data_IF_802632357983
#
_entry.id   IF_802632357983
#
_cell.length_a   1.000
_cell.length_b   1.000
_cell.length_c   1.000
_cell.angle_alpha   90.00
_cell.angle_beta   90.00
_cell.angle_gamma   90.00
#
_symmetry.space_group_name_H-M   'P 1'
#
loop_
_entity.id
_entity.type
_entity.pdbx_description
1 polymer ?
#
# COMPACT_ATOMS: atom_id res chain seq x y z
N UNK A 1 5.58 -7.97 5.32
CA UNK A 1 5.91 -8.85 6.01
C UNK A 1 5.85 -10.38 4.97
N UNK A 2 4.59 -10.93 4.90
CA UNK A 2 4.83 -12.06 4.30
C UNK A 2 4.85 -12.17 2.51
N UNK A 3 4.75 -11.08 1.82
CA UNK A 3 5.27 -11.08 1.01
C UNK A 3 7.29 -10.95 0.68
N UNK A 4 7.56 -10.39 1.67
CA UNK A 4 8.54 -9.74 1.82
C UNK A 4 8.99 -11.78 2.26
N UNK A 5 8.60 -12.25 3.10
CA UNK A 5 9.08 -13.82 3.48
C UNK A 5 8.85 -14.63 2.41
N UNK A 6 8.31 -14.50 1.13
CA UNK A 6 7.58 -15.17 0.25
C UNK A 6 8.79 -16.00 -0.74
N UNK A 7 8.87 -17.42 -0.76
CA UNK A 7 10.38 -17.81 -1.67
C UNK A 7 10.45 -16.89 -3.32
N UNK A 8 9.05 -16.93 -3.63
CA UNK A 8 9.10 -16.13 -5.24
C UNK A 8 8.01 -14.73 -4.95
N UNK A 9 8.79 -13.89 -4.50
CA UNK A 9 7.63 -12.65 -4.22
C UNK A 9 7.30 -12.37 -5.97
N UNK A 10 8.20 -12.83 -6.88
CA UNK A 10 7.31 -11.89 -8.19
C UNK A 10 5.67 -13.22 -8.37
N UNK A 11 6.16 -14.13 -8.10
CA UNK A 11 4.36 -15.28 -8.50
C UNK A 11 3.91 -14.45 -7.81
N UNK A 12 4.02 -14.36 -6.16
CA UNK A 12 2.79 -13.68 -5.23
C UNK A 12 2.41 -12.64 -5.88
N UNK A 13 2.94 -11.58 -6.84
CA UNK A 13 1.94 -10.38 -7.01
C UNK A 13 1.59 -10.55 -8.49
N UNK A 14 2.29 -11.93 -9.41
CA UNK A 14 1.50 -12.32 -10.40
C UNK A 14 0.78 -13.17 -9.82
N UNK A 15 0.14 -14.05 -9.54
CA UNK A 15 -1.04 -15.06 -8.93
C UNK A 15 -2.19 -13.85 -8.45
N UNK A 16 -1.75 -12.56 -7.54
CA UNK A 16 -2.57 -11.48 -7.26
C UNK A 16 -3.48 -10.90 -8.25
N UNK A 17 -2.57 -10.50 -9.26
CA UNK A 17 -2.70 -9.96 -10.24
C UNK A 17 -3.68 -10.62 -11.38
N UNK A 18 -3.55 -11.92 -11.79
CA UNK A 18 -4.37 -12.88 -12.03
C UNK A 18 -5.94 -13.09 -11.16
N UNK A 19 -5.49 -13.45 -9.93
CA UNK A 19 -6.69 -13.59 -9.49
C UNK A 19 -8.05 -12.31 -8.95
N UNK A 20 -7.53 -11.26 -9.31
CA UNK A 20 -8.06 -9.75 -9.09
C UNK A 20 -8.50 -9.57 -11.00
N UNK A 21 -7.90 -10.09 -12.31
CA UNK A 21 -8.25 -9.63 -13.41
C UNK A 21 -9.26 -10.71 -13.20
N UNK A 22 -9.38 -11.87 -13.27
CA UNK A 22 -10.51 -12.89 -12.64
C UNK A 22 -11.81 -12.61 -12.20
N UNK A 23 -12.11 -12.02 -10.76
CA UNK A 23 -13.04 -11.00 -10.39
C UNK A 23 -13.47 -10.06 -11.55
N UNK A 24 -12.74 -9.57 -11.98
CA UNK A 24 -12.74 -8.64 -13.11
C UNK A 24 -13.85 -9.47 -14.29
N UNK A 25 -13.19 -10.41 -15.02
CA UNK A 25 -13.33 -11.20 -16.08
C UNK A 25 -14.88 -11.53 -15.88
N UNK A 26 -15.32 -12.01 -14.82
CA UNK A 26 -16.31 -12.66 -14.12
C UNK A 26 -17.20 -12.12 -13.67
N UNK A 27 -17.36 -11.26 -13.54
CA UNK A 27 -18.00 -10.02 -12.78
C UNK A 27 -19.26 -9.10 -14.55
N UNK A 28 -20.61 -9.76 -13.89
CA UNK A 28 -21.34 -9.12 -14.93
C UNK A 28 -22.38 -8.31 -14.58
N UNK A 29 -22.71 -6.96 -14.70
CA UNK A 29 -23.63 -5.72 -14.16
C UNK A 29 -24.59 -5.06 -15.05
N UNK A 30 -25.04 -6.30 -15.25
CA UNK A 30 -26.08 -6.08 -16.96
C UNK A 30 -26.99 -4.75 -16.16
N UNK A 31 -27.71 -4.66 -14.89
CA UNK A 31 -28.28 -3.30 -14.53
C UNK A 31 -27.97 -2.20 -14.22
N UNK A 32 -26.38 -1.86 -15.12
CA UNK A 32 -25.85 -0.53 -15.13
C UNK A 32 -25.14 -0.94 -16.60
N UNK A 33 -24.83 -1.10 -17.50
CA UNK A 33 -24.72 -1.06 -18.75
C UNK A 33 -23.20 -0.41 -19.07
N UNK A 34 -23.55 1.00 -18.56
CA UNK A 34 -22.28 2.08 -18.34
C UNK A 34 -20.84 1.23 -17.34
N UNK A 35 -21.30 0.45 -16.25
CA UNK A 35 -20.49 -0.13 -15.59
C UNK A 35 -20.18 -1.29 -16.06
N UNK A 36 -20.66 -2.72 -16.81
CA UNK A 36 -20.40 -3.28 -17.40
C UNK A 36 -19.42 -3.33 -18.90
N UNK A 37 -20.16 -2.02 -19.43
CA UNK A 37 -19.05 -1.81 -20.52
C UNK A 37 -17.72 -1.06 -20.04
N UNK A 38 -17.89 -0.38 -19.03
CA UNK A 38 -16.12 0.26 -17.90
C UNK A 38 -15.61 -0.62 -17.94
N UNK A 39 -16.20 -2.40 -16.72
CA UNK A 39 -15.24 -3.13 -16.29
C UNK A 39 -14.92 -3.70 -17.69
N UNK A 40 -15.28 -4.15 -18.92
CA UNK A 40 -15.14 -5.03 -20.00
C UNK A 40 -13.91 -4.64 -20.77
N UNK A 41 -13.66 -2.73 -21.11
CA UNK A 41 -12.88 -2.23 -21.43
C UNK A 41 -11.94 -1.96 -20.85
N UNK A 42 -12.10 -1.86 -19.60
CA UNK A 42 -10.62 -1.49 -18.98
C UNK A 42 -10.45 -2.56 -18.23
N UNK A 43 -10.72 -3.37 -17.70
CA UNK A 43 -10.14 -4.45 -17.02
C UNK A 43 -9.38 -4.37 -15.82
N UNK A 44 -10.15 -3.01 -15.57
CA UNK A 44 -9.42 -2.44 -14.63
C UNK A 44 -9.10 -3.18 -13.19
N UNK A 45 -7.72 -3.47 -11.99
CA UNK A 45 -8.00 -4.22 -10.88
C UNK A 45 -7.79 -2.95 -10.09
N UNK A 46 -7.07 -3.33 -8.32
CA UNK A 46 -6.75 -2.51 -7.60
C UNK A 46 -5.94 -3.50 -6.44
N UNK A 47 -4.65 -3.87 -6.88
CA UNK A 47 -3.59 -4.57 -6.01
C UNK A 47 -3.45 -3.68 -4.61
N UNK A 48 -3.74 -4.00 -3.88
CA UNK A 48 -3.65 -3.33 -2.21
C UNK A 48 -2.42 -3.83 -1.72
N UNK A 49 -1.78 -2.68 -0.55
CA UNK A 49 -0.72 -3.35 0.15
C UNK A 49 -1.13 -3.34 1.84
N UNK A 50 -1.12 -3.79 2.50
CA UNK A 50 -1.31 -3.66 4.31
C UNK A 50 0.27 -4.72 4.78
N UNK A 51 0.20 -3.93 6.17
CA UNK A 51 1.19 -4.51 7.50
C UNK A 51 2.32 -3.47 6.89
N UNK A 52 2.34 -2.99 6.46
CA UNK A 52 3.61 -2.17 6.36
C UNK A 52 3.86 -1.96 7.96
N UNK A 53 3.85 -1.07 9.11
CA UNK A 53 3.26 -0.48 10.49
C UNK A 53 4.57 -1.84 11.07
N UNK A 54 3.53 -3.64 10.75
CA UNK A 54 3.78 -4.21 11.27
C UNK A 54 5.51 -4.74 10.85
N UNK A 55 5.65 -4.92 9.67
CA UNK A 55 6.45 -5.63 8.75
C UNK A 55 7.93 -4.77 9.46
N UNK A 56 7.92 -3.09 9.60
CA UNK A 56 8.87 -1.99 9.75
C UNK A 56 9.26 -2.48 11.40
N UNK A 57 8.43 -2.63 12.01
CA UNK A 57 8.32 -3.05 13.76
C UNK A 57 9.14 -4.25 13.71
N UNK A 58 9.23 -5.41 13.14
CA UNK A 58 9.21 -6.76 13.17
C UNK A 58 10.81 -6.01 12.70
N UNK A 59 10.98 -6.05 11.75
CA UNK A 59 12.06 -5.80 11.10
C UNK A 59 13.22 -4.63 11.86
N UNK A 60 12.95 -3.74 13.10
CA UNK A 60 13.28 -3.13 14.10
C UNK A 60 13.62 -1.65 13.49
N UNK A 61 12.19 -1.07 12.59
CA UNK A 61 12.53 0.18 11.86
C UNK A 61 11.23 1.08 12.07
N UNK A 62 11.67 2.39 12.78
CA UNK A 62 10.84 3.00 13.18
C UNK A 62 9.88 3.18 11.82
N UNK A 63 8.54 3.98 12.07
CA UNK A 63 7.72 4.46 10.70
C UNK A 63 7.98 5.85 10.52
N UNK A 64 8.49 5.70 9.23
CA UNK A 64 8.59 7.62 8.75
C UNK A 64 9.91 7.40 9.45
N UNK A 65 10.59 6.70 9.31
CA UNK A 65 12.28 6.95 9.44
C UNK A 65 12.86 6.94 8.02
N UNK A 66 14.10 7.48 7.83
CA UNK A 66 14.73 7.39 6.39
C UNK A 66 14.44 5.67 5.78
N UNK A 67 15.10 4.65 6.78
CA UNK A 67 14.68 3.48 6.70
C UNK A 67 13.41 2.73 5.90
N UNK A 68 11.99 3.18 6.49
CA UNK A 68 10.80 2.98 6.55
C UNK A 68 10.32 3.60 5.12
N UNK A 69 10.86 5.43 4.81
CA UNK A 69 10.75 5.87 3.45
C UNK A 69 11.38 5.18 2.76
N UNK A 70 12.57 4.51 2.42
CA UNK A 70 12.92 3.79 1.40
C UNK A 70 12.63 2.60 1.16
N UNK A 71 12.58 1.45 2.45
CA UNK A 71 12.00 0.47 1.96
C UNK A 71 10.34 0.62 1.44
N UNK A 72 9.67 1.63 1.67
CA UNK A 72 8.42 1.79 0.79
C UNK A 72 8.24 2.05 -0.50
N UNK A 73 9.37 3.26 -0.72
CA UNK A 73 9.91 3.03 -2.04
C UNK A 73 10.04 2.34 -2.82
N UNK A 74 11.22 1.08 -2.42
CA UNK A 74 11.80 0.77 -3.10
C UNK A 74 11.44 -0.94 -3.60
N UNK A 75 9.81 -1.33 -2.26
CA UNK A 75 9.02 -2.11 -2.14
C UNK A 75 7.98 -1.79 -3.46
N UNK A 76 7.18 -0.58 -3.31
CA UNK A 76 6.36 -0.54 -4.36
C UNK A 76 6.63 -0.18 -6.19
N UNK A 77 8.36 -0.07 -5.93
CA UNK A 77 8.84 -0.06 -7.22
C UNK A 77 8.65 -1.43 -7.78
N UNK A 78 9.47 -2.38 -6.76
CA UNK A 78 9.37 -4.02 -6.91
C UNK A 78 8.23 -4.26 -7.54
N UNK A 79 6.70 -4.18 -6.64
CA UNK A 79 5.60 -4.27 -7.01
C UNK A 79 4.99 -3.76 -7.80
N UNK A 80 4.97 -2.97 -8.49
CA UNK A 80 4.87 -2.15 -9.91
C UNK A 80 5.21 -3.12 -11.29
N UNK A 81 7.34 -3.34 -11.11
CA UNK A 81 7.28 -4.03 -12.26
C UNK A 81 6.49 -5.37 -12.19
N UNK A 82 6.40 -6.13 -11.34
CA UNK A 82 6.17 -7.16 -11.32
C UNK A 82 4.34 -7.40 -11.82
N UNK A 83 3.74 -6.42 -11.40
CA UNK A 83 2.29 -6.14 -11.78
C UNK A 83 2.77 -6.10 -13.23
N UNK A 84 2.97 -4.84 -13.53
CA UNK A 84 2.77 -4.83 -14.96
C UNK A 84 3.35 -5.58 -15.73
N UNK A 85 4.30 -6.77 -15.46
CA UNK A 85 4.88 -7.82 -16.13
C UNK A 85 3.79 -8.29 -16.11
N UNK A 86 3.19 -9.19 -15.17
CA UNK A 86 1.95 -9.85 -14.89
C UNK A 86 1.24 -9.64 -16.06
N UNK A 87 0.22 -8.31 -16.25
CA UNK A 87 -0.16 -7.82 -17.07
C UNK A 87 0.06 -7.77 -18.15
N UNK A 88 1.66 -7.11 -18.57
CA UNK A 88 1.73 -7.63 -20.03
C UNK A 88 1.92 -9.23 -20.38
N UNK A 89 1.97 -10.04 -19.50
CA UNK A 89 1.60 -11.34 -20.26
C UNK A 89 0.75 -11.69 -19.88
N UNK A 90 -0.63 -11.44 -19.20
CA UNK A 90 -2.09 -11.47 -19.71
C UNK A 90 -2.25 -11.48 -20.94
N UNK A 91 -2.06 -9.68 -21.58
CA UNK A 91 -2.15 -8.97 -22.56
C UNK A 91 -1.75 -10.19 -23.92
N UNK A 92 -0.11 -10.64 -23.85
CA UNK A 92 -0.15 -11.58 -24.57
C UNK A 92 -0.43 -13.30 -25.17
N UNK A 93 -0.60 -13.47 -23.81
CA UNK A 93 -1.36 -14.69 -23.54
C UNK A 93 -2.77 -14.47 -24.00
N UNK A 94 -3.74 -13.49 -23.95
CA UNK A 94 -4.94 -13.45 -24.76
C UNK A 94 -4.67 -12.91 -25.89
N UNK A 95 -4.29 -12.34 -26.52
CA UNK A 95 -3.58 -11.67 -27.73
C UNK A 95 -4.59 -10.23 -27.23
N UNK A 96 -4.82 -9.60 -26.79
CA UNK A 96 -5.67 -8.21 -26.44
C UNK A 96 -5.24 -7.46 -24.96
N UNK A 97 -4.91 -5.80 -25.43
CA UNK A 97 -4.93 -5.26 -24.31
C UNK A 97 -5.89 -4.71 -23.69
N UNK A 98 -6.16 -3.72 -23.10
CA UNK A 98 -7.30 -2.86 -22.23
C UNK A 98 -8.30 -2.17 -23.80
N UNK A 99 -9.26 -1.38 -23.31
CA UNK A 99 -9.53 -0.65 -24.05
C UNK A 99 -8.89 1.13 -24.26
N UNK A 100 -8.41 1.40 -25.74
CA UNK A 100 -7.71 2.77 -25.76
C UNK A 100 -6.59 2.67 -25.25
N UNK A 101 -5.56 1.42 -25.50
CA UNK A 101 -4.17 1.23 -24.79
C UNK A 101 -3.27 1.92 -25.86
N UNK A 102 -4.04 1.98 -27.05
CA UNK A 102 -2.96 2.55 -28.43
C UNK A 102 -2.85 4.06 -27.63
N UNK A 103 -3.61 4.93 -27.30
CA UNK A 103 -3.66 6.55 -26.80
C UNK A 103 -3.20 6.23 -25.45
N UNK A 104 -2.74 4.91 -24.71
CA UNK A 104 -2.40 5.51 -23.78
C UNK A 104 -0.66 5.73 -23.34
N UNK A 105 -0.20 6.48 -21.81
CA UNK A 105 1.09 6.86 -21.60
C UNK A 105 1.68 5.57 -21.98
N UNK A 106 1.62 4.28 -21.42
CA UNK A 106 1.85 2.80 -21.93
C UNK A 106 2.55 2.75 -23.26
N UNK A 107 1.60 3.01 -24.32
CA UNK A 107 2.07 2.57 -25.07
C UNK A 107 2.85 3.91 -26.05
N UNK A 108 2.77 4.99 -25.37
CA UNK A 108 3.98 6.25 -26.15
C UNK A 108 5.15 5.62 -25.69
N UNK A 109 5.34 4.89 -24.38
CA UNK A 109 6.67 4.95 -23.43
C UNK A 109 6.56 5.75 -22.25
N UNK A 110 5.88 6.88 -22.50
CA UNK A 110 6.09 8.13 -21.32
C UNK A 110 6.01 7.59 -19.85
N UNK A 111 5.23 6.58 -19.40
CA UNK A 111 5.06 6.24 -18.13
C UNK A 111 6.62 5.42 -17.60
N UNK A 112 7.19 5.01 -18.78
CA UNK A 112 8.48 4.04 -18.28
C UNK A 112 9.11 5.09 -18.38
N UNK A 113 10.05 6.32 -18.18
CA UNK A 113 10.63 7.40 -18.88
C UNK A 113 11.46 7.60 -16.92
N UNK A 114 10.19 7.54 -16.15
CA UNK A 114 10.92 7.28 -15.01
C UNK A 114 12.11 6.72 -14.36
N UNK A 115 11.33 5.20 -14.49
CA UNK A 115 12.48 3.84 -14.10
C UNK A 115 13.08 3.25 -15.14
N UNK A 116 13.49 4.52 -16.75
CA UNK A 116 14.81 4.00 -17.24
C UNK A 116 15.71 5.34 -17.17
N UNK A 117 14.88 6.19 -17.22
CA UNK A 117 16.48 7.68 -16.76
C UNK A 117 17.21 7.86 -16.10
N UNK A 118 16.43 6.96 -14.55
CA UNK A 118 17.59 6.82 -13.44
C UNK A 118 17.62 5.60 -12.75
N UNK A 119 19.01 5.72 -12.39
CA UNK A 119 18.37 4.30 -11.33
C UNK A 119 18.07 4.75 -9.83
N UNK A 120 17.62 3.46 -9.88
CA UNK A 120 16.82 3.03 -8.29
C UNK A 120 17.14 1.54 -8.02
N UNK A 121 18.01 2.31 -6.58
CA UNK A 121 18.43 1.54 -5.55
C UNK A 121 17.94 1.88 -4.37
N UNK A 122 18.25 1.21 -3.10
CA UNK A 122 18.05 1.54 -1.55
C UNK A 122 18.92 2.36 -1.08
N UNK A 123 18.40 3.26 -0.52
CA UNK A 123 19.20 4.65 -0.34
C UNK A 123 20.26 4.46 0.87
N UNK A 124 19.53 3.59 1.58
CA UNK A 124 19.85 2.68 2.96
C UNK A 124 20.87 1.67 3.04
N UNK A 125 21.81 1.44 3.66
CA UNK A 125 22.29 0.01 3.95
C UNK A 125 21.13 -1.23 4.22
N UNK A 126 20.58 -0.71 5.23
CA UNK A 126 19.26 -1.49 5.62
C UNK A 126 18.23 -2.03 4.81
N UNK A 127 17.46 -1.55 4.06
CA UNK A 127 16.67 -1.78 2.76
C UNK A 127 17.79 -2.46 1.60
N UNK A 128 18.73 -2.42 1.49
CA UNK A 128 19.74 -3.21 0.88
C UNK A 128 19.88 -4.61 1.32
N UNK A 129 20.25 -4.82 2.31
CA UNK A 129 20.36 -6.30 3.52
C UNK A 129 19.19 -6.36 3.51
N UNK A 130 17.64 -6.33 3.64
CA UNK A 130 16.23 -6.26 3.83
C UNK A 130 15.93 -7.48 2.44
N UNK A 131 16.11 -6.73 1.44
CA UNK A 131 15.60 -7.27 0.03
C UNK A 131 17.10 -8.49 -0.33
N UNK A 132 18.28 -8.33 0.14
CA UNK A 132 19.31 -9.73 0.32
C UNK A 132 18.90 -10.81 0.80
N UNK A 133 18.27 -10.48 1.99
CA UNK A 133 18.00 -11.48 2.83
C UNK A 133 16.98 -12.46 2.55
N UNK A 134 15.95 -11.68 1.92
CA UNK A 134 14.81 -12.01 1.18
C UNK A 134 14.98 -12.25 -0.17
N UNK A 135 15.95 -12.40 -0.61
CA UNK A 135 16.41 -12.92 -1.60
C UNK A 135 15.34 -12.65 -2.76
N UNK A 136 15.50 -10.98 -2.29
CA UNK A 136 14.32 -10.88 -3.29
C UNK A 136 15.31 -9.43 -4.46
N UNK A 137 15.31 -9.66 -5.92
CA UNK A 137 15.96 -9.01 -6.79
C UNK A 137 14.86 -7.73 -7.02
N UNK A 138 15.93 -6.43 -7.01
CA UNK A 138 15.17 -5.53 -7.15
C UNK A 138 15.47 -5.39 -8.51
N UNK A 139 14.27 -4.63 -9.35
CA UNK A 139 14.65 -4.76 -11.12
C UNK A 139 15.71 -3.56 -11.42
N UNK A 140 16.43 -3.72 -12.41
CA UNK A 140 17.18 -3.08 -13.11
C UNK A 140 16.75 -2.00 -13.62
N UNK A 141 17.13 -1.33 -14.37
CA UNK A 141 16.64 -0.23 -15.60
C UNK A 141 16.56 -0.97 -16.88
N UNK A 142 17.66 -2.12 -17.25
CA UNK A 142 17.52 -2.79 -18.43
C UNK A 142 16.42 -3.65 -17.90
N UNK A 143 16.25 -4.41 -16.83
CA UNK A 143 14.52 -4.63 -16.88
C UNK A 143 13.64 -4.06 -16.91
N UNK A 144 13.48 -2.94 -16.73
CA UNK A 144 12.20 -1.62 -17.27
C UNK A 144 12.56 -1.59 -18.52
N UNK A 145 13.41 -1.46 -19.43
CA UNK A 145 13.56 -1.40 -20.83
C UNK A 145 13.09 -2.67 -21.73
N UNK A 146 13.49 -3.88 -21.26
CA UNK A 146 12.69 -4.71 -21.95
C UNK A 146 11.42 -4.65 -21.30
N UNK A 147 10.80 -4.33 -20.05
CA UNK A 147 9.60 -4.40 -19.95
C UNK A 147 8.77 -3.34 -21.31
N UNK A 148 8.93 -1.90 -21.03
CA UNK A 148 8.85 -0.83 -22.22
C UNK A 148 8.29 -1.38 -23.03
N UNK A 149 9.87 -2.14 -23.77
CA UNK A 149 9.28 -2.77 -25.21
C UNK A 149 8.42 -3.71 -25.50
N UNK A 150 7.93 -4.76 -24.55
CA UNK A 150 7.61 -5.46 -24.44
C UNK A 150 5.55 -5.55 -24.26
N UNK A 151 5.81 -3.89 -23.31
CA UNK A 151 4.37 -3.49 -23.16
C UNK A 151 3.86 -2.73 -24.39
N UNK A 152 5.22 -1.97 -25.05
CA UNK A 152 4.91 -1.21 -26.32
C UNK A 152 4.55 -2.08 -27.74
N UNK A 153 4.92 -2.98 -27.61
CA UNK A 153 4.72 -4.48 -28.47
C UNK A 153 3.15 -4.74 -28.73
N UNK A 154 3.00 -5.27 -26.88
CA UNK A 154 2.14 -6.32 -26.66
C UNK A 154 1.04 -5.51 -25.99
N UNK A 155 1.28 -4.79 -25.60
CA UNK A 155 0.39 -3.83 -24.34
C UNK A 155 0.24 -4.93 -23.15
N UNK A 156 -1.03 -3.61 -22.28
CA UNK A 156 -0.90 -4.61 -20.61
C UNK A 156 -2.79 -5.22 -20.81
N UNK A 157 -3.20 -5.93 -20.18
CA UNK A 157 -4.53 -6.32 -19.88
C UNK A 157 -5.04 -5.82 -19.35
N UNK A 158 -4.84 -4.95 -18.06
CA UNK A 158 -5.70 -3.91 -17.07
C UNK A 158 -4.88 -2.72 -16.81
N UNK A 159 -6.14 -1.78 -17.20
CA UNK A 159 -6.01 0.01 -17.74
C UNK A 159 -5.07 0.11 -16.60
N UNK A 160 -5.99 -0.03 -15.04
CA UNK A 160 -5.49 0.03 -13.85
C UNK A 160 -4.71 -1.11 -13.17
N UNK A 161 -3.57 -0.92 -12.33
CA UNK A 161 -2.98 -2.65 -11.43
C UNK A 161 -3.10 -2.75 -9.89
N UNK A 162 -2.92 -1.06 -9.12
CA UNK A 162 -2.79 -0.67 -8.25
C UNK A 162 -3.48 0.58 -7.31
N UNK A 163 -4.40 -0.23 -6.16
CA UNK A 163 -5.03 0.83 -5.20
C UNK A 163 -4.77 0.68 -3.89
N UNK A 164 -4.31 1.48 -2.72
CA UNK A 164 -4.38 0.91 -1.79
C UNK A 164 -5.40 1.38 -0.82
N UNK A 165 -6.42 0.71 -0.18
CA UNK A 165 -7.82 0.68 0.25
C UNK A 165 -6.99 0.79 1.94
N UNK A 166 -7.94 1.24 2.59
CA UNK A 166 -8.04 1.07 4.23
C UNK A 166 -8.45 -0.69 4.06
N UNK A 167 -7.68 -1.22 4.89
CA UNK A 167 -8.05 -2.68 5.24
C UNK A 167 -8.97 -2.80 6.48
N UNK A 168 -10.06 -3.00 6.12
CA UNK A 168 -11.12 -3.28 7.90
C UNK A 168 -11.13 -4.17 8.21
N UNK A 169 -12.05 -5.16 8.42
CA UNK A 169 -11.94 -6.52 8.79
C UNK A 169 -11.38 -7.31 8.71
N UNK A 170 -10.88 -7.43 7.65
CA UNK A 170 -10.21 -8.54 6.51
C UNK A 170 -8.49 -8.56 7.27
N UNK A 171 -8.26 -7.51 7.81
CA UNK A 171 -6.82 -7.27 8.36
C UNK A 171 -6.57 -8.21 10.01
N UNK A 172 -7.77 -8.02 10.75
CA UNK A 172 -7.42 -9.16 11.63
C UNK A 172 -7.35 -10.10 11.32
N UNK A 173 -8.08 -10.86 10.24
CA UNK A 173 -7.94 -12.44 9.68
C UNK A 173 -6.71 -12.38 9.15
N UNK A 174 -6.42 -11.78 8.61
CA UNK A 174 -4.98 -11.65 7.65
C UNK A 174 -3.60 -11.87 8.86
N UNK A 175 -4.03 -11.07 10.06
CA UNK A 175 -2.98 -10.38 10.79
C UNK A 175 -2.44 -10.03 10.86
N UNK A 176 -2.80 -8.61 9.88
CA UNK A 176 -1.41 -7.35 9.56
C UNK A 176 -2.32 -5.93 9.90
N UNK A 177 -1.68 -5.18 10.32
CA UNK A 177 -2.02 -4.04 10.52
C UNK A 177 -2.60 -2.95 9.21
N UNK A 178 -3.50 -2.23 9.27
CA UNK A 178 -4.35 -1.77 8.24
C UNK A 178 -3.79 -1.19 7.32
N UNK A 179 -4.02 -1.33 6.15
CA UNK A 179 -2.97 -0.60 4.94
C UNK A 179 -1.49 -0.56 5.19
N UNK A 180 -1.11 0.99 4.58
CA UNK A 180 0.07 1.55 4.58
C UNK A 180 0.48 2.29 6.09
N UNK A 181 -0.46 2.55 6.82
CA UNK A 181 -0.57 3.33 7.94
C UNK A 181 -0.03 3.14 9.08
N UNK A 182 0.52 3.79 10.41
CA UNK A 182 0.68 3.04 11.33
C UNK A 182 -0.13 2.65 11.86
N UNK A 183 -0.35 1.77 12.98
CA UNK A 183 -1.64 1.55 14.04
C UNK A 183 -1.68 2.52 14.84
N UNK A 184 -3.00 2.62 14.84
CA UNK A 184 -4.08 3.41 15.88
C UNK A 184 -3.84 3.24 17.30
N UNK A 185 -3.86 2.67 18.10
CA UNK A 185 -2.98 2.01 19.28
C UNK A 185 -2.37 0.55 18.99
N UNK A 186 -1.75 0.07 19.74
CA UNK A 186 -0.57 -1.20 20.26
C UNK A 186 -1.79 -2.27 20.05
N UNK A 187 -2.64 -2.27 21.29
CA UNK A 187 -3.88 -3.46 21.38
C UNK A 187 -4.93 -2.24 20.39
N UNK A 188 -5.69 -2.68 19.55
CA UNK A 188 -6.84 -2.08 18.94
C UNK A 188 -8.25 -2.79 20.03
N UNK A 189 -8.54 -2.35 20.35
CA UNK A 189 -10.22 -2.36 20.95
C UNK A 189 -11.37 -2.16 20.09
N UNK A 190 -12.32 -3.28 19.65
CA UNK A 190 -13.88 -3.32 19.62
C UNK A 190 -14.75 -3.41 19.87
N UNK A 191 -15.80 -3.01 19.60
CA UNK A 191 -17.08 -2.99 20.42
C UNK A 191 -17.83 -3.84 19.38
N UNK A 192 -17.11 -5.11 19.93
CA UNK A 192 -17.64 -5.90 19.29
C UNK A 192 -18.32 -7.30 20.09
N UNK A 193 -19.48 -7.85 19.68
CA UNK A 193 -20.28 -9.33 20.35
C UNK A 193 -20.80 -9.41 21.81
N UNK A 194 -21.19 -10.26 21.97
CA UNK A 194 -22.00 -10.58 23.58
C UNK A 194 -21.23 -9.52 24.83
N UNK A 195 -19.78 -9.73 24.42
CA UNK A 195 -18.95 -9.50 25.35
C UNK A 195 -19.04 -7.59 25.67
N UNK A 196 -19.59 -7.42 24.38
CA UNK A 196 -19.30 -5.49 23.89
C UNK A 196 -17.85 -5.36 23.96
N UNK A 197 -16.61 -6.40 24.15
CA UNK A 197 -15.05 -5.87 23.42
C UNK A 197 -14.18 -6.55 23.12
N UNK A 198 -13.51 -6.43 22.51
CA UNK A 198 -12.42 -7.68 21.92
C UNK A 198 -11.16 -6.61 21.70
N UNK A 199 -9.79 -7.49 21.88
CA UNK A 199 -8.87 -6.74 22.04
C UNK A 199 -8.14 -7.78 20.59
N UNK A 200 -7.31 -6.76 20.00
CA UNK A 200 -6.37 -6.95 19.29
C UNK A 200 -5.29 -6.58 19.24
N UNK A 201 -4.04 -7.17 19.35
CA UNK A 201 -2.81 -6.97 19.29
C UNK A 201 -2.57 -6.89 17.66
N UNK A 202 -1.18 -5.82 18.19
CA UNK A 202 -0.38 -5.60 16.75
C UNK A 202 0.27 -6.28 16.25
N UNK A 203 0.09 -7.08 14.67
CA UNK A 203 1.36 -8.25 14.25
C UNK A 203 2.34 -7.81 15.25
N UNK A 204 3.12 -9.24 15.30
CA UNK A 204 4.46 -9.00 16.02
C UNK A 204 5.45 -8.15 16.94
N UNK A 205 4.01 -7.85 17.30
CA UNK A 205 4.04 -7.28 19.04
C UNK A 205 4.39 -8.11 19.69
N UNK A 206 5.40 -7.68 20.48
CA UNK A 206 6.03 -8.53 22.02
C UNK A 206 6.70 -7.59 22.70
N UNK A 207 6.79 -7.62 23.71
CA UNK A 207 7.54 -6.66 25.42
C UNK A 207 8.88 -5.84 25.08
N UNK A 208 9.86 -6.83 23.71
CA UNK A 208 10.70 -6.59 23.52
C UNK A 208 11.23 -5.35 22.63
N UNK A 209 9.70 -4.80 21.88
CA UNK A 209 9.45 -4.54 20.46
C UNK A 209 8.19 -3.10 20.78
N UNK A 210 8.38 -2.83 21.59
CA UNK A 210 7.17 -2.08 22.08
C UNK A 210 7.71 -0.28 21.20
N UNK A 211 8.77 -0.22 21.65
CA UNK A 211 8.84 1.09 21.10
C UNK A 211 8.89 1.58 19.36
N UNK A 212 8.91 0.41 18.44
CA UNK A 212 8.02 0.04 17.35
C UNK A 212 6.59 0.57 16.96
N UNK A 213 6.26 0.49 17.60
CA UNK A 213 4.41 0.41 17.80
C UNK A 213 4.02 2.21 18.01
N UNK A 214 4.85 2.41 17.92
CA UNK A 214 4.00 4.03 18.14
C UNK A 214 2.79 4.06 17.26
N UNK A 215 1.95 5.03 17.89
CA UNK A 215 0.33 5.22 17.19
C UNK A 215 1.02 6.25 16.28
N UNK A 216 -0.63 6.07 15.21
CA UNK A 216 -0.76 7.03 14.38
C UNK A 216 -0.77 8.78 15.09
N UNK A 217 -0.71 8.71 15.42
CA UNK A 217 -1.25 10.17 16.79
C UNK A 217 0.26 10.54 17.49
N UNK A 218 0.77 9.97 18.19
CA UNK A 218 2.51 10.19 18.27
C UNK A 218 3.04 10.28 16.83
N UNK A 219 3.35 9.43 16.12
CA UNK A 219 4.07 9.45 14.70
C UNK A 219 3.80 11.00 14.01
N UNK A 220 2.92 11.17 13.61
CA UNK A 220 1.90 12.24 13.46
C UNK A 220 1.87 12.65 11.56
N UNK A 221 1.02 13.87 11.08
CA UNK A 221 0.75 13.47 10.38
C UNK A 221 1.69 13.58 8.75
N UNK A 222 3.27 14.42 9.69
CA UNK A 222 4.48 14.66 8.34
C UNK A 222 4.45 13.42 7.97
N UNK A 223 4.84 12.27 8.75
CA UNK A 223 5.47 10.70 9.08
C UNK A 223 4.54 9.85 7.83
N UNK A 224 3.89 10.02 8.02
CA UNK A 224 2.29 9.21 7.19
C UNK A 224 2.27 10.16 5.96
N UNK A 225 2.44 11.07 5.93
CA UNK A 225 1.92 11.56 4.64
C UNK A 225 3.86 11.63 3.90
N UNK A 226 4.67 11.25 4.08
CA UNK A 226 6.20 11.41 3.49
C UNK A 226 5.91 9.82 2.92
N UNK A 227 5.63 8.61 4.03
CA UNK A 227 5.52 7.14 3.39
C UNK A 227 4.19 6.98 2.43
N UNK A 228 3.39 8.14 2.23
CA UNK A 228 2.44 7.27 1.29
C UNK A 228 2.94 8.56 0.17
N UNK A 229 3.85 9.44 0.45
CA UNK A 229 4.49 9.98 -0.97
C UNK A 229 5.47 8.81 -1.41
N UNK A 230 6.39 8.13 -1.34
CA UNK A 230 7.20 7.46 -1.35
C UNK A 230 6.31 6.21 -2.51
N UNK A 231 5.04 5.83 -2.04
CA UNK A 231 4.19 4.92 -2.39
C UNK A 231 3.31 5.23 -3.39
N UNK A 232 2.95 6.88 -3.46
CA UNK A 232 2.43 7.30 -4.32
C UNK A 232 3.08 7.39 -5.76
N UNK A 233 4.38 7.14 -5.93
CA UNK A 233 5.27 7.57 -7.05
C UNK A 233 5.27 6.61 -7.91
N UNK A 234 4.27 4.88 -7.57
CA UNK A 234 4.52 3.32 -8.24
C UNK A 234 2.81 3.19 -8.30
N UNK A 235 2.13 3.76 -7.55
CA UNK A 235 0.68 3.63 -7.30
C UNK A 235 0.10 3.94 -8.40
N UNK A 236 -0.39 3.48 -9.67
CA UNK A 236 -1.00 3.76 -10.53
C UNK A 236 -2.39 5.16 -10.33
N UNK A 237 -3.71 4.14 -9.41
CA UNK A 237 -4.56 4.90 -8.92
C UNK A 237 -4.37 5.83 -7.67
N UNK A 238 -4.86 5.52 -6.57
CA UNK A 238 -4.54 6.26 -5.80
C UNK A 238 -4.68 5.20 -3.80
N UNK A 239 -4.08 6.25 -2.68
CA UNK A 239 -3.96 5.20 -1.36
C UNK A 239 -5.23 6.21 -0.65
N UNK A 240 -5.67 5.41 0.23
CA UNK A 240 -6.95 5.93 1.22
C UNK A 240 -5.69 6.46 2.56
N UNK A 241 -5.57 7.49 2.40
CA UNK A 241 -4.69 8.32 3.30
C UNK A 241 -5.43 8.61 4.52
N UNK A 242 -5.17 8.60 5.49
CA UNK A 242 -6.10 8.91 6.67
C UNK A 242 -5.12 9.31 7.42
N UNK A 243 -5.37 10.97 8.14
CA UNK A 243 -4.41 11.94 8.85
C UNK A 243 -5.06 11.81 10.83
N UNK A 244 -4.11 11.13 11.52
CA UNK A 244 -4.44 11.52 12.68
C UNK A 244 -3.77 12.83 13.75
N UNK A 245 -4.50 12.96 14.53
CA UNK A 245 -4.63 14.44 15.25
C UNK A 245 -5.14 14.30 16.44
N UNK A 246 -4.53 14.78 17.63
CA UNK A 246 -4.89 14.95 18.74
C UNK A 246 -6.32 15.81 19.62
N UNK A 247 -6.80 15.56 19.93
CA UNK A 247 -8.02 16.14 20.43
C UNK A 247 -7.66 17.89 20.00
N UNK A 248 -6.57 18.56 20.83
CA UNK A 248 -6.17 20.14 20.70
C UNK A 248 -5.98 20.53 19.59
N UNK A 249 -5.65 19.24 18.22
CA UNK A 249 -5.32 19.85 17.09
C UNK A 249 -6.35 21.37 16.47
N UNK A 250 -5.98 22.15 15.96
CA UNK A 250 -6.60 23.55 15.24
C UNK A 250 -6.48 23.15 13.91
N UNK A 251 -7.93 23.91 13.37
CA UNK A 251 -7.99 23.75 12.19
C UNK A 251 -7.14 24.22 11.09
N UNK A 252 -6.06 25.39 11.70
CA UNK A 252 -4.67 25.20 11.00
C UNK A 252 -3.51 24.45 10.70
N UNK A 253 -3.53 23.38 12.10
CA UNK A 253 -2.91 22.41 11.57
C UNK A 253 -3.74 21.24 10.73
N UNK A 254 -4.60 20.90 10.83
CA UNK A 254 -4.94 20.16 9.61
C UNK A 254 -4.90 20.94 8.15
N UNK A 255 -5.32 22.23 8.07
CA UNK A 255 -5.07 23.08 6.41
C UNK A 255 -3.28 22.83 6.66
N UNK A 256 -2.24 22.93 7.57
CA UNK A 256 -1.09 22.65 7.37
C UNK A 256 -1.05 21.34 6.89
N UNK A 257 -1.60 20.75 7.30
CA UNK A 257 -0.96 19.07 7.14
C UNK A 257 -1.36 19.06 5.50
N UNK A 258 -2.79 19.20 5.01
CA UNK A 258 -3.22 19.58 3.41
C UNK A 258 -2.43 20.30 2.61
N UNK A 259 -1.99 21.43 2.75
CA UNK A 259 -0.91 21.73 2.26
C UNK A 259 0.39 21.38 2.20
N UNK A 260 0.61 20.38 3.18
CA UNK A 260 1.83 19.83 3.03
C UNK A 260 1.73 18.20 1.90
N UNK A 261 0.46 17.73 2.20
CA UNK A 261 0.08 16.53 1.14
C UNK A 261 -0.03 16.86 -0.01
N UNK A 262 -0.45 17.57 -0.53
CA UNK A 262 -0.78 18.80 -1.95
C UNK A 262 0.79 18.83 -2.64
N UNK A 263 1.95 19.48 -1.68
CA UNK A 263 2.82 19.87 -1.84
C UNK A 263 3.90 18.57 -2.28
N UNK A 264 3.20 17.21 -1.37
CA UNK A 264 4.22 16.08 -1.56
C UNK A 264 3.78 15.38 -2.62
N UNK A 265 2.66 15.95 -3.21
CA UNK A 265 2.31 14.93 -4.44
C UNK A 265 1.11 13.93 -4.22
N UNK A 266 0.90 13.93 -2.99
CA UNK A 266 -0.46 13.06 -2.46
C UNK A 266 -1.77 13.31 -3.53
N UNK A 267 -2.18 12.22 -3.84
CA UNK A 267 -3.22 12.41 -5.09
C UNK A 267 -4.60 12.94 -4.51
N UNK A 268 -4.58 11.54 -3.29
CA UNK A 268 -6.16 11.89 -2.19
C UNK A 268 -5.93 12.09 -0.61
N UNK A 269 -6.78 12.92 -0.06
CA UNK A 269 -7.18 12.71 1.33
C UNK A 269 -8.36 11.68 1.48
N UNK A 270 -8.00 10.89 2.62
CA UNK A 270 -9.71 10.42 3.09
C UNK A 270 -10.33 10.66 4.25
N UNK A 271 -9.64 10.40 5.32
CA UNK A 271 -10.33 10.92 6.44
C UNK A 271 -8.94 11.75 7.40
N UNK A 272 -9.92 12.83 7.69
CA UNK A 272 -8.98 13.04 9.03
C UNK A 272 -9.72 12.80 10.42
N UNK A 273 -9.24 12.08 11.67
CA UNK A 273 -9.56 11.41 12.61
C UNK A 273 -8.81 12.12 13.45
N UNK A 274 -9.45 12.38 14.32
CA UNK A 274 -9.20 13.65 15.78
C UNK A 274 -9.43 12.15 17.16
N UNK A 275 -8.28 12.22 18.27
CA UNK A 275 -8.20 11.48 18.72
C UNK A 275 -9.26 11.64 20.09
N UNK A 276 -10.45 10.72 20.20
CA UNK A 276 -11.66 10.94 21.18
C UNK A 276 -11.17 10.26 22.00
N UNK A 277 -11.15 10.91 23.25
CA UNK A 277 -10.99 10.35 24.69
C UNK A 277 -11.88 9.13 24.75
N UNK A 278 -11.46 8.13 25.52
CA UNK A 278 -11.86 7.55 26.18
C UNK A 278 -12.90 7.62 26.70
N UNK A 279 -14.09 6.55 26.79
CA UNK A 279 -15.46 6.73 27.70
C UNK A 279 -14.94 6.53 29.13
N UNK A 280 -15.28 7.08 29.68
CA UNK A 280 -15.09 6.73 31.49
C UNK A 280 -15.17 5.60 31.34
N UNK A 281 -14.83 4.51 32.57
CA UNK A 281 -14.85 3.31 32.80
C UNK A 281 -14.49 2.36 31.67
N UNK A 282 -14.01 2.94 30.39
CA UNK A 282 -13.39 2.00 29.56
C UNK A 282 -11.59 1.24 30.08
N UNK A 283 -11.09 1.82 31.16
CA UNK A 283 -10.16 1.72 31.47
C UNK A 283 -9.83 -0.23 31.91
N UNK A 284 -8.99 -0.56 31.27
CA UNK A 284 -8.58 -2.18 32.26
C UNK A 284 -7.85 -1.57 33.08
N UNK A 285 -8.17 -1.43 34.28
CA UNK A 285 -7.02 -2.34 35.42
C UNK A 285 -6.04 -3.37 35.05
N UNK A 286 -4.91 -2.97 35.51
CA UNK A 286 -3.44 -3.98 35.47
C UNK A 286 -2.96 -4.14 33.59
N UNK A 287 -3.86 -3.94 32.63
CA UNK A 287 -3.31 -4.10 31.42
C UNK A 287 -2.11 -2.79 31.11
N UNK A 288 -0.78 -2.81 31.06
CA UNK A 288 0.06 -1.66 31.15
C UNK A 288 -0.02 -1.23 28.93
N UNK A 289 -0.16 -2.29 28.42
CA UNK A 289 -0.32 -2.24 26.85
C UNK A 289 -1.54 -1.55 26.32
N UNK A 290 -2.70 -1.64 27.38
CA UNK A 290 -3.84 -1.57 26.69
C UNK A 290 -4.69 0.19 27.26
N UNK A 291 -3.49 0.63 27.83
CA UNK A 291 -3.64 2.71 28.12
C UNK A 291 -3.73 2.91 26.27
N UNK A 292 -4.67 3.88 26.23
CA UNK A 292 -5.10 4.64 24.97
C UNK A 292 -3.94 5.79 25.00
#
# INVERSE_FOLDING_TARGET
AKAMDSPDFAQTIEVSIRALTAVSDQTHIWSVPSIEQGNNDSHAIGLGQMNLHGYLARERILYGSEEGIDFTNMYFYTVLYHALRASNRIAIERGTAFGGFERSKYKSGEFFDKYTDQVWEPATARVRELFADAGIRIPTQEDWVRLKESVQTHGIYNQNLQAVPPTGSISYINHSTSSIHPVASKIEIRKEGKIGRVYYPAPYLTNDNLEYYQDAYEIGYEKIIDTYAAATQHVDQGLSLTLFFKDTATTRDVNKAQIYAWRKGIKTLYYIRLRQMALQGTEVENCVSCML
#
